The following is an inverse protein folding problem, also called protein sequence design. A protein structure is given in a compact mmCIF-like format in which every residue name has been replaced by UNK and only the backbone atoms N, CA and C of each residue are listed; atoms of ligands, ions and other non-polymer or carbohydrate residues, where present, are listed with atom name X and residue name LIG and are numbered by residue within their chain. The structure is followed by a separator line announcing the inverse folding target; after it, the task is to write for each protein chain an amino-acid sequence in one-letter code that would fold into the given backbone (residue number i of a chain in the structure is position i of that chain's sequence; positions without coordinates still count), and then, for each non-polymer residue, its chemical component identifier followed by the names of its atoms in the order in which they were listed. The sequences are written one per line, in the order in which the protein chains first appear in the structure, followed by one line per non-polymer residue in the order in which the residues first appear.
data_IF_270719558606
#
_entry.id   IF_270719558606
#
_cell.length_a   1.000
_cell.length_b   1.000
_cell.length_c   1.000
_cell.angle_alpha   90.00
_cell.angle_beta   90.00
_cell.angle_gamma   90.00
#
_symmetry.space_group_name_H-M   'P 1'
#
loop_
_entity.id
_entity.type
_entity.pdbx_description
1 polymer ?
#
# COMPACT_ATOMS: atom_id res chain seq x y z
N UNK A 1 9.87 -13.22 16.37
CA UNK A 1 9.43 -13.32 14.85
C UNK A 1 8.18 -12.00 14.85
N UNK A 2 8.29 -11.03 14.86
CA UNK A 2 6.90 -10.57 14.53
C UNK A 2 5.88 -10.59 13.61
N UNK A 3 4.60 -11.10 13.56
CA UNK A 3 3.90 -11.66 12.83
C UNK A 3 3.98 -10.75 11.42
N UNK A 4 3.97 -10.49 10.29
CA UNK A 4 4.37 -9.99 8.97
C UNK A 4 2.87 -10.75 7.95
N UNK A 5 2.27 -8.78 8.28
CA UNK A 5 1.19 -9.38 7.75
C UNK A 5 1.25 -9.23 6.53
N UNK A 6 -0.10 -10.64 5.92
CA UNK A 6 0.43 -11.77 4.57
C UNK A 6 0.01 -10.41 3.84
N UNK A 7 0.38 -11.07 2.39
CA UNK A 7 0.22 -9.81 1.47
C UNK A 7 -1.07 -10.11 0.79
N UNK A 8 -1.90 -9.13 0.06
CA UNK A 8 -3.18 -9.34 -0.82
C UNK A 8 -3.01 -9.69 -1.80
N UNK A 9 -1.81 -9.72 -2.46
CA UNK A 9 -1.74 -10.16 -3.79
C UNK A 9 -0.20 -10.33 -3.86
N UNK A 10 -0.09 -11.63 -4.58
CA UNK A 10 1.33 -12.04 -5.43
C UNK A 10 1.13 -11.91 -6.98
N UNK A 11 2.04 -10.99 -7.42
CA UNK A 11 1.98 -10.99 -8.60
C UNK A 11 3.33 -11.07 -9.55
N UNK A 12 3.65 -11.58 -10.09
CA UNK A 12 4.93 -12.01 -10.78
C UNK A 12 6.73 -11.55 -9.95
N UNK A 13 6.01 -12.26 -8.56
CA UNK A 13 6.87 -12.92 -7.67
C UNK A 13 7.02 -11.40 -6.80
N UNK A 14 6.50 -10.39 -7.37
CA UNK A 14 6.08 -9.34 -6.32
C UNK A 14 4.94 -9.89 -4.70
N UNK A 15 5.11 -9.11 -3.46
CA UNK A 15 4.13 -9.15 -2.75
C UNK A 15 3.48 -7.75 -2.84
N UNK A 16 2.13 -7.56 -2.72
CA UNK A 16 1.67 -6.17 -2.59
C UNK A 16 0.36 -6.33 -1.52
N UNK A 17 0.25 -5.06 -1.15
CA UNK A 17 -0.75 -4.78 0.37
C UNK A 17 -2.04 -3.95 -0.86
N UNK A 18 -3.08 -3.88 -0.20
CA UNK A 18 -3.83 -2.75 -0.43
C UNK A 18 -3.94 -1.58 0.69
N UNK A 19 -4.45 -0.84 0.90
CA UNK A 19 -4.33 0.62 1.31
C UNK A 19 -4.85 0.32 3.02
N UNK A 20 -5.24 -0.54 3.31
CA UNK A 20 -5.63 -1.37 4.37
C UNK A 20 -4.93 -1.78 5.26
N UNK A 21 -4.06 -2.41 4.10
CA UNK A 21 -2.91 -3.10 5.06
C UNK A 21 -1.72 -2.40 5.28
N UNK A 22 -1.05 -1.36 4.43
CA UNK A 22 -0.77 -0.37 4.36
C UNK A 22 -0.96 0.69 5.51
N UNK A 23 -2.05 0.61 5.68
CA UNK A 23 -2.70 1.78 6.83
C UNK A 23 -2.34 0.38 8.31
N UNK A 24 -3.04 -0.43 8.15
CA UNK A 24 -2.66 -1.43 9.88
C UNK A 24 -1.14 -1.71 10.11
N UNK A 25 -0.26 -1.78 9.21
CA UNK A 25 0.61 -1.72 9.14
C UNK A 25 1.40 -0.79 9.94
N UNK A 26 1.31 0.20 9.55
CA UNK A 26 1.71 1.55 10.24
C UNK A 26 0.79 1.71 11.61
N UNK A 27 -0.07 1.17 12.24
CA UNK A 27 -0.53 1.08 13.37
C UNK A 27 -1.93 2.11 13.00
N UNK A 28 -2.88 2.16 11.90
CA UNK A 28 -3.84 3.06 11.50
C UNK A 28 -3.08 4.53 10.60
N UNK A 29 -2.02 5.26 11.05
CA UNK A 29 -1.36 5.95 10.63
C UNK A 29 -0.21 5.77 9.75
N UNK A 30 -0.81 6.74 7.99
CA UNK A 30 -1.32 6.98 7.55
C UNK A 30 -2.61 6.15 7.64
N UNK A 31 -3.95 6.53 7.54
CA UNK A 31 -5.23 6.31 7.00
C UNK A 31 -5.02 5.96 5.72
N UNK A 32 -6.23 5.31 5.17
CA UNK A 32 -6.61 4.70 4.13
C UNK A 32 -6.97 6.10 3.27
N UNK A 33 -7.78 7.22 3.83
CA UNK A 33 -7.87 8.44 3.08
C UNK A 33 -6.71 9.23 3.09
N UNK A 34 -5.96 9.27 3.68
CA UNK A 34 -4.54 9.65 3.36
C UNK A 34 -3.44 9.33 2.53
N UNK A 35 -3.53 8.17 2.53
CA UNK A 35 -3.11 7.21 1.22
C UNK A 35 -3.63 7.77 -0.30
N UNK A 36 -4.89 7.58 0.14
CA UNK A 36 -5.38 8.27 -1.37
C UNK A 36 -5.47 9.42 -2.07
N UNK A 37 -5.28 10.25 -0.92
CA UNK A 37 -4.45 11.70 -1.26
C UNK A 37 -3.50 11.98 -1.22
N UNK A 38 -2.43 11.50 -0.93
CA UNK A 38 -1.02 11.41 -1.21
C UNK A 38 -0.98 10.94 -2.84
N UNK A 39 -1.49 9.57 -2.72
CA UNK A 39 -1.25 9.04 -4.36
C UNK A 39 -2.03 10.42 -5.14
N UNK A 40 -3.02 10.80 -5.14
CA UNK A 40 -3.43 11.90 -5.86
C UNK A 40 -2.19 13.03 -6.32
N UNK A 41 -1.65 13.62 -5.62
CA UNK A 41 -0.76 14.20 -5.31
C UNK A 41 1.08 14.00 -5.41
N UNK A 42 0.92 13.00 -5.92
CA UNK A 42 2.23 12.37 -6.04
C UNK A 42 3.05 11.90 -4.89
N UNK A 43 2.83 11.95 -3.69
CA UNK A 43 3.37 11.45 -2.44
C UNK A 43 3.30 10.52 -1.62
N UNK A 44 3.61 10.09 -1.06
CA UNK A 44 3.93 8.74 -0.33
C UNK A 44 4.63 7.69 -0.93
N UNK A 45 4.41 6.59 0.15
CA UNK A 45 4.84 5.26 -0.80
C UNK A 45 4.06 4.81 -2.41
N UNK A 46 5.57 4.47 -3.02
CA UNK A 46 5.32 3.76 -3.64
C UNK A 46 3.96 2.83 -4.32
N UNK A 47 2.71 2.89 -5.38
CA UNK A 47 1.22 2.21 -5.73
C UNK A 47 1.99 2.22 -7.09
N UNK A 48 1.09 1.05 -7.71
CA UNK A 48 1.06 0.68 -8.47
C UNK A 48 -0.67 0.46 -9.10
N UNK A 49 -1.27 0.17 -10.20
CA UNK A 49 -2.44 -0.09 -10.89
C UNK A 49 -2.17 -1.58 -11.48
N UNK A 50 -2.79 -2.73 -10.88
CA UNK A 50 -2.74 -3.85 -11.14
C UNK A 50 -4.35 -4.11 -12.49
N UNK A 51 -3.46 -4.97 -13.15
CA UNK A 51 -4.44 -5.04 -14.55
C UNK A 51 -4.90 -4.49 -15.42
N UNK A 52 -5.26 -4.55 -16.84
CA UNK A 52 -5.23 -3.63 -17.72
C UNK A 52 -6.81 -2.61 -17.36
N UNK A 53 -6.20 -1.08 -18.19
CA UNK A 53 -7.18 -0.20 -18.81
C UNK A 53 -8.32 -0.79 -19.86
N UNK A 54 -9.40 -0.65 -19.29
CA UNK A 54 -10.58 -1.63 -19.78
C UNK A 54 -10.85 -0.64 -20.75
N UNK A 55 -10.80 -0.43 -22.09
CA UNK A 55 -10.30 0.55 -23.75
C UNK A 55 -11.88 1.27 -23.55
N UNK A 56 -12.83 0.54 -22.99
CA UNK A 56 -14.06 1.82 -23.02
C UNK A 56 -14.64 1.99 -21.96
N UNK A 57 -13.82 2.07 -20.53
CA UNK A 57 -14.06 2.45 -19.47
C UNK A 57 -13.44 4.20 -19.11
N UNK A 58 -13.72 5.09 -19.14
CA UNK A 58 -13.08 5.84 -18.73
C UNK A 58 -12.52 6.28 -17.13
N UNK A 59 -13.63 5.47 -17.15
CA UNK A 59 -12.66 5.68 -15.08
C UNK A 59 -11.71 4.55 -14.92
N UNK A 60 -10.46 4.94 -14.74
CA UNK A 60 -9.57 3.96 -14.54
C UNK A 60 -10.35 2.90 -13.06
N UNK A 61 -10.53 1.41 -13.25
CA UNK A 61 -11.05 1.38 -11.84
C UNK A 61 -10.11 -0.34 -11.51
N UNK A 62 -8.85 0.05 -12.09
CA UNK A 62 -7.54 -1.16 -11.72
C UNK A 62 -7.61 -0.67 -10.40
N UNK A 63 -7.37 -1.62 -9.86
CA UNK A 63 -6.84 -2.30 -8.43
C UNK A 63 -5.74 -1.41 -8.11
N UNK A 64 -5.50 -0.58 -7.04
CA UNK A 64 -4.41 0.19 -6.71
C UNK A 64 -3.77 -0.79 -5.45
N UNK A 65 -2.49 -1.01 -6.03
CA UNK A 65 -2.14 -2.03 -4.58
C UNK A 65 -0.10 -1.20 -4.77
N UNK A 66 0.16 -1.14 -3.26
CA UNK A 66 1.59 -0.67 -2.84
C UNK A 66 2.57 -1.93 -2.79
N UNK A 67 3.71 -2.19 -3.30
CA UNK A 67 4.32 -2.90 -3.24
C UNK A 67 4.87 -3.27 -1.62
N UNK A 68 5.18 -4.38 -1.34
CA UNK A 68 5.71 -4.31 0.47
C UNK A 68 6.71 -4.21 0.53
N UNK A 69 7.44 -4.29 -0.16
CA UNK A 69 9.19 -4.11 0.18
C UNK A 69 9.35 -2.36 -0.32
N UNK A 70 8.41 -1.78 -0.77
CA UNK A 70 8.60 -0.53 -0.99
C UNK A 70 7.77 0.81 -0.17
N UNK A 71 6.58 -0.49 0.58
CA UNK A 71 6.24 0.28 1.38
C UNK A 71 6.75 0.48 2.72
N UNK A 72 7.64 -0.22 3.04
CA UNK A 72 8.63 -0.95 3.92
C UNK A 72 9.68 0.26 4.05
N UNK A 73 10.54 0.37 3.22
CA UNK A 73 11.88 0.71 2.76
C UNK A 73 11.39 2.57 2.73
N UNK A 74 10.19 3.30 2.24
CA UNK A 74 9.47 4.35 2.54
C UNK A 74 9.01 4.87 3.87
N UNK A 75 8.17 3.49 4.28
CA UNK A 75 8.17 3.74 5.84
C UNK A 75 9.42 4.28 6.97
N UNK A 76 11.02 3.48 6.92
CA UNK A 76 11.89 3.33 7.27
C UNK A 76 12.47 4.59 6.95
N UNK A 77 12.29 5.27 6.10
CA UNK A 77 12.80 6.56 5.52
C UNK A 77 12.35 7.33 5.76
N UNK A 78 11.25 7.35 6.24
CA UNK A 78 10.02 8.72 6.82
C UNK A 78 10.11 8.29 8.56
N UNK A 79 10.87 7.39 9.06
CA UNK A 79 10.40 7.54 10.60
C UNK A 79 9.32 6.50 10.65
N UNK A 80 8.70 6.02 9.73
CA UNK A 80 7.44 5.02 10.25
C UNK A 80 7.48 3.89 10.27
N UNK A 81 7.66 3.27 11.32
CA UNK A 81 7.87 1.52 11.49
C UNK A 81 6.40 0.68 11.72
N UNK A 82 6.73 -0.73 11.85
CA UNK A 82 5.46 -1.11 11.63
C UNK A 82 5.40 -1.20 13.45
N UNK A 83 3.93 -0.51 13.50
CA UNK A 83 3.11 -0.86 14.98
C UNK A 83 2.49 -1.71 15.50
N UNK A 84 3.38 -2.48 16.39
CA UNK A 84 2.50 -3.84 17.05
C UNK A 84 1.58 -3.00 17.57
N UNK A 85 0.08 -2.94 17.80
CA UNK A 85 -1.09 -3.09 18.28
C UNK A 85 -0.90 -3.81 19.82
N UNK A 86 -0.54 -2.90 20.86
CA UNK A 86 -0.50 -3.83 22.24
C UNK A 86 -2.21 -4.20 22.62
N UNK A 87 -2.42 -5.55 22.10
CA UNK A 87 -3.19 -6.41 23.06
C UNK A 87 -4.23 -6.10 23.77
#
# INVERSE_FOLDING_TARGET
MSAMIPPDVIQDGVAYWKADKVSAYFGGSPTVGTLGVWRYRGEGPRFVKLGGKREHRQRDTRRVVYPVREVIAWGERNGLQQQTVAA
#
